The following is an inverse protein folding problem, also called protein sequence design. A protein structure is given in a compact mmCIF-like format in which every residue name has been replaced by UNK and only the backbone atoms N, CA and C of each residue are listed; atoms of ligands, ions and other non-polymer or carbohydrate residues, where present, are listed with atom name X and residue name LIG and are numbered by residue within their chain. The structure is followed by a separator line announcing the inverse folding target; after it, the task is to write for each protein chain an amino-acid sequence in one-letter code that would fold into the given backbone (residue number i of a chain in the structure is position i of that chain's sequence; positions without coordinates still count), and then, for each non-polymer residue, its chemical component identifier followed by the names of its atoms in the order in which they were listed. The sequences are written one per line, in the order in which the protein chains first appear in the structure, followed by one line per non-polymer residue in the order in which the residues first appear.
data_IF_086437714593
#
_entry.id   IF_086437714593
#
_cell.length_a   1.000
_cell.length_b   1.000
_cell.length_c   1.000
_cell.angle_alpha   90.00
_cell.angle_beta   90.00
_cell.angle_gamma   90.00
#
_symmetry.space_group_name_H-M   'P 1'
#
loop_
_entity.id
_entity.type
_entity.pdbx_description
1 polymer ?
#
# COMPACT_ATOMS: atom_id res chain seq x y z
N UNK A 1 37.46 12.27 26.69
CA UNK A 1 36.62 12.00 25.40
C UNK A 1 35.77 12.25 25.43
N UNK A 2 35.16 13.11 25.04
CA UNK A 2 33.65 13.39 24.44
C UNK A 2 33.18 12.36 23.22
N UNK A 3 32.41 11.18 23.31
CA UNK A 3 31.45 11.05 22.44
C UNK A 3 30.71 11.84 21.60
N UNK A 4 30.86 11.75 19.94
CA UNK A 4 30.07 12.51 19.31
C UNK A 4 28.66 12.31 19.72
N UNK A 5 27.75 13.07 19.05
CA UNK A 5 26.51 12.90 18.99
C UNK A 5 25.98 11.43 18.28
N UNK A 6 25.58 10.67 18.63
CA UNK A 6 24.94 9.69 17.68
C UNK A 6 24.46 9.83 17.04
N UNK A 7 24.94 9.59 15.65
CA UNK A 7 24.68 9.47 14.30
C UNK A 7 23.43 8.49 14.51
N UNK A 8 22.60 8.89 14.77
CA UNK A 8 21.38 7.89 14.45
C UNK A 8 21.28 7.50 12.97
N UNK A 9 21.29 6.27 13.39
CA UNK A 9 21.59 5.50 12.04
C UNK A 9 20.36 5.17 11.57
N UNK A 10 19.87 5.64 10.42
CA UNK A 10 18.98 6.05 9.27
C UNK A 10 18.40 4.46 9.21
N UNK A 11 17.24 4.29 9.37
CA UNK A 11 16.49 2.77 8.84
C UNK A 11 16.30 2.67 7.38
N UNK A 12 16.64 1.29 6.82
CA UNK A 12 17.01 1.29 5.56
C UNK A 12 15.39 1.55 5.35
N UNK A 13 14.02 1.53 5.35
CA UNK A 13 13.12 1.97 4.91
C UNK A 13 13.90 3.63 4.88
N UNK A 14 14.34 4.42 5.90
CA UNK A 14 14.29 6.01 5.75
C UNK A 14 15.76 5.93 4.97
N UNK A 15 16.25 5.45 4.24
CA UNK A 15 17.15 5.52 3.48
C UNK A 15 16.28 5.32 1.77
N UNK A 16 15.63 4.24 1.93
CA UNK A 16 15.07 4.04 0.27
C UNK A 16 13.96 5.37 0.40
N UNK A 17 13.30 5.88 1.62
CA UNK A 17 12.23 6.63 1.40
C UNK A 17 13.13 7.81 0.95
N UNK A 18 13.89 7.95 1.70
CA UNK A 18 14.87 9.43 1.14
C UNK A 18 15.43 9.47 -0.15
N UNK A 19 15.50 8.55 -1.01
CA UNK A 19 15.90 8.21 -2.40
C UNK A 19 14.46 8.61 -3.16
N UNK A 20 13.25 7.81 -3.12
CA UNK A 20 11.76 7.94 -3.51
C UNK A 20 11.74 9.42 -3.35
N UNK A 21 11.45 9.89 -2.17
CA UNK A 21 11.41 11.67 -2.21
C UNK A 21 12.09 12.38 -3.18
N UNK A 22 13.76 12.00 -3.45
CA UNK A 22 14.27 12.93 -4.33
C UNK A 22 14.14 12.21 -5.77
N UNK A 23 13.00 11.74 -6.21
CA UNK A 23 12.67 11.54 -6.96
C UNK A 23 13.50 9.95 -8.08
N UNK A 24 14.06 9.05 -7.19
CA UNK A 24 14.74 8.19 -7.50
C UNK A 24 13.72 6.74 -7.43
N UNK A 25 12.89 6.94 -8.97
CA UNK A 25 12.21 5.50 -9.04
C UNK A 25 12.56 4.37 -8.99
N UNK A 26 13.44 4.09 -9.03
CA UNK A 26 14.37 2.69 -9.27
C UNK A 26 14.86 2.38 -8.67
N UNK A 27 14.47 2.31 -7.11
CA UNK A 27 14.48 1.72 -6.07
C UNK A 27 13.68 0.60 -5.60
N UNK A 28 14.15 -0.27 -4.89
CA UNK A 28 13.66 -1.96 -4.73
C UNK A 28 12.21 -1.34 -3.79
N UNK A 29 10.99 -1.16 -4.93
CA UNK A 29 9.74 -0.75 -3.96
C UNK A 29 9.16 -1.99 -3.04
N UNK A 30 9.39 -3.25 -3.54
CA UNK A 30 9.19 -4.30 -2.45
C UNK A 30 10.30 -4.08 -0.88
N UNK A 31 11.50 -3.99 -1.19
CA UNK A 31 12.40 -3.52 -0.38
C UNK A 31 11.59 -2.40 0.29
N UNK A 32 11.53 -1.71 0.19
CA UNK A 32 10.88 -0.36 0.89
C UNK A 32 9.58 -0.92 1.63
N UNK A 33 8.33 -1.76 1.17
CA UNK A 33 7.32 -2.37 1.31
C UNK A 33 7.83 -2.82 3.19
N UNK A 34 8.40 -3.42 2.83
CA UNK A 34 8.91 -4.69 3.66
C UNK A 34 9.81 -4.07 4.80
N UNK A 35 10.64 -3.34 4.27
CA UNK A 35 11.65 -2.09 5.90
C UNK A 35 10.70 -1.53 6.63
N UNK A 36 10.22 -1.41 5.93
CA UNK A 36 8.72 -0.34 6.81
C UNK A 36 8.17 -1.10 7.80
N UNK A 37 7.77 -2.32 7.60
CA UNK A 37 7.09 -3.05 8.56
C UNK A 37 7.74 -3.57 9.79
N UNK A 38 9.48 -2.99 9.93
CA UNK A 38 10.32 -3.64 11.01
C UNK A 38 10.89 -2.11 11.41
N UNK A 39 10.43 -0.36 11.02
CA UNK A 39 11.16 0.51 10.54
C UNK A 39 10.66 0.85 12.14
N UNK A 40 11.61 2.20 12.54
CA UNK A 40 11.07 2.98 13.92
C UNK A 40 9.84 3.97 13.53
N UNK A 41 9.91 4.18 12.03
CA UNK A 41 8.49 4.94 11.55
C UNK A 41 7.53 4.40 11.67
N UNK A 42 7.42 3.09 11.13
CA UNK A 42 5.70 2.79 11.47
C UNK A 42 5.75 2.58 13.05
N UNK A 43 6.59 2.43 13.86
CA UNK A 43 6.56 2.34 15.29
C UNK A 43 5.77 3.44 15.85
N UNK A 44 6.46 4.63 14.78
CA UNK A 44 6.29 5.61 15.49
C UNK A 44 4.87 6.88 15.19
N UNK A 45 4.42 6.03 13.70
CA UNK A 45 3.32 6.28 12.68
C UNK A 45 1.98 6.65 13.37
N UNK A 46 0.83 7.51 13.66
CA UNK A 46 0.06 7.90 14.25
C UNK A 46 -0.97 7.23 13.47
N UNK A 47 -2.15 6.65 13.93
CA UNK A 47 -3.47 6.10 13.34
C UNK A 47 -4.05 7.12 12.64
N UNK A 48 -4.04 6.64 11.43
CA UNK A 48 -4.71 7.81 10.54
C UNK A 48 -6.21 7.04 9.83
N UNK A 49 -6.62 6.08 10.71
CA UNK A 49 -7.68 5.40 10.00
C UNK A 49 -9.12 6.56 9.47
N UNK A 50 -9.45 6.88 10.60
CA UNK A 50 -10.36 8.20 10.49
C UNK A 50 -10.09 9.36 9.07
N UNK A 51 -8.79 9.49 8.66
CA UNK A 51 -8.63 10.47 8.02
C UNK A 51 -8.23 9.28 6.39
N UNK A 52 -7.64 8.49 6.42
CA UNK A 52 -8.28 7.22 5.26
C UNK A 52 -9.82 6.91 4.76
N UNK A 53 -10.98 6.97 5.54
CA UNK A 53 -12.00 6.72 5.75
C UNK A 53 -12.33 8.03 4.69
N UNK A 54 -12.22 9.28 5.49
CA UNK A 54 -12.30 10.78 4.90
C UNK A 54 -11.73 10.64 3.82
N UNK A 55 -10.60 10.32 3.46
CA UNK A 55 -9.99 10.66 2.15
C UNK A 55 -10.89 10.25 0.86
N UNK A 56 -11.43 8.66 0.91
CA UNK A 56 -12.54 7.85 0.23
C UNK A 56 -13.86 8.55 -0.35
N UNK A 57 -14.20 9.02 1.01
CA UNK A 57 -15.36 10.62 0.58
C UNK A 57 -15.10 11.60 0.18
N UNK A 58 -14.09 12.20 0.54
CA UNK A 58 -13.49 13.44 -0.21
C UNK A 58 -13.95 13.07 -1.95
N UNK A 59 -13.01 12.12 -2.15
CA UNK A 59 -12.56 11.17 -3.61
C UNK A 59 -14.66 11.68 -4.19
N UNK A 60 -15.35 10.79 -3.37
CA UNK A 60 -16.57 10.60 -4.01
C UNK A 60 -17.39 12.01 -4.25
N UNK A 61 -17.33 12.75 -3.18
CA UNK A 61 -18.07 13.76 -3.23
C UNK A 61 -17.39 14.63 -4.25
N UNK A 62 -16.26 14.25 -5.11
CA UNK A 62 -15.46 15.30 -6.01
C UNK A 62 -14.89 16.67 -4.89
N UNK A 63 -14.72 16.08 -3.58
CA UNK A 63 -13.98 17.39 -3.14
C UNK A 63 -12.39 17.60 -3.41
N UNK A 64 -12.15 17.77 -4.30
CA UNK A 64 -10.33 16.78 -4.25
C UNK A 64 -9.33 17.75 -3.89
N UNK A 65 -9.57 19.05 -3.30
CA UNK A 65 -8.76 20.12 -2.39
C UNK A 65 -8.75 19.18 -0.67
N UNK A 66 -10.06 18.78 -0.13
CA UNK A 66 -9.95 17.73 0.89
C UNK A 66 -9.21 16.15 0.68
N UNK A 67 -9.89 16.06 -0.61
CA UNK A 67 -9.14 14.95 -0.29
C UNK A 67 -7.37 14.66 -0.78
N UNK A 68 -6.46 15.90 -1.11
CA UNK A 68 -4.89 15.76 -1.26
C UNK A 68 -5.36 16.30 0.07
N UNK A 69 -5.71 17.14 0.85
CA UNK A 69 -5.08 17.45 2.20
C UNK A 69 -5.28 16.12 3.18
N UNK A 70 -6.26 15.53 3.21
CA UNK A 70 -6.18 14.17 4.09
C UNK A 70 -5.22 12.99 3.27
N UNK A 71 -4.59 13.06 1.78
CA UNK A 71 -3.87 12.34 1.64
C UNK A 71 -2.68 12.14 1.69
N UNK A 72 -1.98 13.29 1.98
CA UNK A 72 -0.55 14.40 2.88
C UNK A 72 -0.81 13.47 4.10
N UNK A 73 -1.46 13.58 4.56
CA UNK A 73 -1.40 13.26 6.06
C UNK A 73 -1.51 11.87 6.46
N UNK A 74 -2.39 10.79 5.33
CA UNK A 74 -2.06 9.17 5.31
C UNK A 74 -0.95 9.04 5.47
N UNK A 75 -0.08 10.21 3.84
CA UNK A 75 0.93 9.49 3.63
C UNK A 75 2.14 10.13 4.53
N UNK A 76 2.01 11.19 5.15
CA UNK A 76 3.20 11.39 6.43
C UNK A 76 3.07 10.36 7.32
N UNK A 77 2.25 9.41 7.71
CA UNK A 77 1.83 8.34 8.55
C UNK A 77 2.22 7.09 7.79
N UNK A 78 2.25 7.17 6.31
CA UNK A 78 2.67 5.95 6.17
C UNK A 78 3.08 6.13 4.62
N UNK A 79 4.22 6.27 4.34
CA UNK A 79 4.54 6.86 2.91
C UNK A 79 3.89 5.79 1.63
N UNK A 80 4.49 4.66 2.11
CA UNK A 80 3.98 3.11 1.31
C UNK A 80 2.29 2.66 0.90
N UNK A 81 1.46 3.75 1.37
CA UNK A 81 0.06 3.65 1.54
C UNK A 81 -0.32 3.84 0.17
N UNK A 82 -1.00 3.27 -0.69
CA UNK A 82 -1.38 2.59 -1.66
C UNK A 82 -2.36 3.36 -2.24
N UNK A 83 -3.13 3.64 -1.19
CA UNK A 83 -4.56 4.42 -1.55
C UNK A 83 -4.21 5.90 -1.25
N UNK A 84 -3.13 6.11 -0.72
CA UNK A 84 -2.98 7.78 -0.17
C UNK A 84 -2.38 8.20 -1.27
N UNK A 85 -1.09 7.58 -2.24
CA UNK A 85 -0.64 7.57 -3.78
C UNK A 85 -2.05 7.52 -4.38
N UNK A 86 -2.84 6.87 -4.70
CA UNK A 86 -3.74 6.87 -5.79
C UNK A 86 -5.02 8.02 -5.88
N UNK A 87 -4.79 8.54 -4.11
CA UNK A 87 -6.33 9.66 -4.18
C UNK A 87 -5.26 10.94 -4.45
N UNK A 88 -3.85 11.05 -3.83
CA UNK A 88 -3.30 12.03 -4.37
C UNK A 88 -2.85 12.27 -5.95
N UNK A 89 -2.76 10.94 -6.48
CA UNK A 89 -2.79 11.27 -8.25
C UNK A 89 -3.91 11.63 -8.63
N UNK A 90 -5.15 11.25 -8.30
CA UNK A 90 -6.24 12.03 -8.50
C UNK A 90 -6.91 13.48 -8.57
N UNK A 91 -6.32 13.24 -7.23
CA UNK A 91 -6.86 14.81 -6.80
C UNK A 91 -6.13 15.66 -7.32
N UNK A 92 -4.89 15.61 -7.59
CA UNK A 92 -3.89 16.81 -8.40
C UNK A 92 -4.31 16.67 -10.08
N UNK A 93 -4.52 15.84 -10.16
CA UNK A 93 -5.17 15.42 -11.93
C UNK A 93 -6.11 16.65 -12.21
N UNK A 94 -6.96 16.48 -10.95
CA UNK A 94 -8.64 17.43 -10.86
C UNK A 94 -8.09 18.96 -10.45
N UNK A 95 -7.13 19.32 -10.06
CA UNK A 95 -6.58 20.12 -9.26
C UNK A 95 -5.80 20.85 -10.52
N UNK A 96 -5.63 20.22 -11.86
CA UNK A 96 -4.58 20.47 -12.79
C UNK A 96 -3.01 20.84 -12.61
N UNK A 97 -2.95 20.37 -11.13
CA UNK A 97 -1.15 19.95 -10.28
C UNK A 97 -0.58 18.53 -10.86
N UNK A 98 -0.53 18.77 -12.76
CA UNK A 98 0.33 17.74 -13.54
C UNK A 98 1.74 16.86 -12.92
N UNK A 99 2.29 17.49 -12.40
CA UNK A 99 3.99 17.19 -11.96
C UNK A 99 3.32 16.30 -10.56
N UNK A 100 2.73 16.58 -9.92
CA UNK A 100 2.29 16.59 -8.60
C UNK A 100 1.48 14.60 -8.85
N UNK A 101 0.92 14.90 -9.94
CA UNK A 101 -0.08 14.03 -10.53
C UNK A 101 0.61 12.62 -11.09
N UNK A 102 1.35 13.23 -11.75
CA UNK A 102 2.53 11.80 -12.17
C UNK A 102 3.40 11.28 -11.40
N UNK A 103 3.84 12.32 -10.52
CA UNK A 103 4.86 11.61 -9.35
C UNK A 103 3.88 10.67 -8.51
N UNK A 104 2.59 10.52 -7.99
CA UNK A 104 2.16 10.31 -7.33
C UNK A 104 1.44 8.71 -8.22
N UNK A 105 0.65 8.73 -9.27
CA UNK A 105 0.67 7.96 -10.28
C UNK A 105 2.14 7.11 -10.42
N UNK A 106 3.06 7.28 -10.70
CA UNK A 106 4.88 6.16 -10.23
C UNK A 106 4.88 5.77 -9.39
N UNK A 107 4.66 6.67 -8.02
CA UNK A 107 4.72 5.92 -6.87
C UNK A 107 3.85 4.73 -6.86
N UNK A 108 2.27 5.31 -6.90
CA UNK A 108 1.29 3.81 -6.95
C UNK A 108 1.71 2.98 -7.32
N UNK A 109 2.01 3.00 -9.00
CA UNK A 109 2.53 2.17 -10.10
C UNK A 109 3.63 1.40 -9.20
N UNK A 110 4.55 1.74 -8.49
CA UNK A 110 5.94 1.29 -8.26
C UNK A 110 5.31 -0.12 -6.66
N UNK A 111 4.62 0.86 -5.81
CA UNK A 111 4.21 -0.26 -5.32
C UNK A 111 3.55 -1.45 -5.43
N UNK A 112 2.26 -0.89 -6.25
CA UNK A 112 1.82 -1.81 -7.34
C UNK A 112 2.19 -3.39 -7.61
N UNK A 113 3.33 -2.42 -8.63
CA UNK A 113 4.09 -3.49 -9.07
C UNK A 113 5.16 -4.73 -8.13
N UNK A 114 5.58 -4.12 -7.14
CA UNK A 114 6.24 -4.59 -6.07
C UNK A 114 5.46 -5.58 -5.27
N UNK A 115 4.09 -5.16 -5.53
CA UNK A 115 2.83 -6.74 -5.22
C UNK A 115 2.66 -7.73 -6.12
N UNK A 116 2.10 -7.30 -7.46
CA UNK A 116 1.92 -8.25 -8.68
C UNK A 116 3.45 -8.88 -8.84
N UNK A 117 4.40 -8.66 -8.77
CA UNK A 117 5.80 -9.43 -9.55
C UNK A 117 5.71 -10.62 -8.51
N UNK A 118 5.16 -10.46 -7.42
CA UNK A 118 5.15 -11.71 -6.17
C UNK A 118 4.62 -12.88 -6.97
N UNK A 119 3.65 -12.99 -7.83
CA UNK A 119 2.87 -13.68 -7.85
C UNK A 119 1.60 -13.78 -9.01
N UNK A 120 0.77 -14.95 -9.33
CA UNK A 120 -0.55 -14.81 -10.11
C UNK A 120 -1.62 -14.32 -9.27
N UNK A 121 -1.87 -14.84 -7.58
CA UNK A 121 -2.38 -14.83 -7.10
C UNK A 121 -3.70 -16.03 -7.67
N UNK A 122 -3.07 -17.02 -8.13
CA UNK A 122 -4.42 -18.17 -8.62
C UNK A 122 -4.11 -18.92 -7.73
N UNK A 123 -2.92 -19.59 -6.76
CA UNK A 123 -2.87 -20.49 -5.91
C UNK A 123 -2.38 -19.80 -4.19
N UNK A 124 -2.20 -20.86 -3.77
CA UNK A 124 -1.28 -20.50 -2.16
C UNK A 124 0.08 -19.85 -2.63
N UNK A 125 0.69 -21.13 -3.66
CA UNK A 125 1.63 -20.95 -4.07
C UNK A 125 2.72 -20.22 -4.42
N UNK A 126 1.29 -19.20 -5.64
CA UNK A 126 1.73 -18.24 -5.90
C UNK A 126 0.73 -16.92 -5.94
N UNK A 127 0.40 -16.62 -4.57
CA UNK A 127 -0.20 -16.01 -3.92
C UNK A 127 0.27 -14.37 -4.25
N UNK A 128 -0.02 -13.95 -3.90
CA UNK A 128 0.49 -12.19 -3.80
C UNK A 128 0.75 -11.82 -2.10
N UNK A 129 2.01 -11.44 -1.82
CA UNK A 129 2.85 -10.85 -0.57
C UNK A 129 2.13 -9.80 -0.15
N UNK A 130 1.25 -9.32 0.60
CA UNK A 130 0.66 -8.56 1.46
C UNK A 130 1.49 -7.72 2.54
N UNK A 131 1.61 -6.43 2.93
CA UNK A 131 1.74 -6.05 4.68
C UNK A 131 0.58 -5.63 4.95
N UNK A 132 -0.38 -5.22 4.49
CA UNK A 132 -1.53 -4.66 4.97
C UNK A 132 -3.28 -4.94 4.21
N UNK A 133 -4.22 -5.45 4.96
CA UNK A 133 -5.55 -5.39 4.50
C UNK A 133 -5.87 -4.66 3.04
N UNK A 134 -5.34 -3.26 2.97
CA UNK A 134 -5.73 -2.26 2.25
C UNK A 134 -4.61 -2.56 0.85
N UNK A 135 -3.83 -3.28 0.85
CA UNK A 135 -3.20 -3.59 -0.28
C UNK A 135 -3.74 -4.70 -0.95
N UNK A 136 -4.65 -5.20 -0.36
CA UNK A 136 -5.48 -6.71 -0.57
C UNK A 136 -6.50 -6.07 -1.71
N UNK A 137 -7.11 -5.01 -1.25
CA UNK A 137 -8.26 -4.80 -1.54
C UNK A 137 -7.84 -3.59 -2.94
N UNK A 138 -6.63 -2.87 -2.80
CA UNK A 138 -5.78 -2.26 -3.88
C UNK A 138 -5.84 -3.06 -5.18
N UNK A 139 -5.31 -4.34 -4.77
CA UNK A 139 -4.81 -5.17 -5.96
C UNK A 139 -6.33 -5.92 -6.35
N UNK A 140 -7.13 -6.37 -5.68
CA UNK A 140 -8.89 -6.52 -6.15
C UNK A 140 -9.49 -5.26 -7.15
N UNK A 141 -9.01 -4.14 -6.38
CA UNK A 141 -9.49 -2.91 -7.41
C UNK A 141 -8.73 -2.93 -8.88
N UNK A 142 -7.56 -3.06 -8.77
CA UNK A 142 -6.89 -3.24 -10.11
C UNK A 142 -6.89 -4.40 -11.10
N UNK A 143 -7.17 -5.38 -10.54
CA UNK A 143 -7.47 -6.66 -11.20
C UNK A 143 -9.47 -6.85 -12.01
N UNK A 144 -9.58 -5.85 -11.49
CA UNK A 144 -11.50 -5.23 -11.95
C UNK A 144 -12.09 -6.76 -11.24
N UNK A 145 -12.15 -7.16 -10.18
CA UNK A 145 -12.80 -8.22 -9.56
C UNK A 145 -13.49 -7.58 -8.17
N UNK A 146 -15.06 -8.14 -8.23
CA UNK A 146 -15.58 -7.77 -7.08
C UNK A 146 -15.60 -9.06 -5.79
N UNK A 147 -15.35 -8.28 -4.57
CA UNK A 147 -14.78 -9.36 -3.49
C UNK A 147 -16.35 -10.08 -2.97
N UNK A 148 -16.90 -11.15 -3.41
CA UNK A 148 -17.92 -11.73 -3.20
C UNK A 148 -18.27 -12.27 -1.53
N UNK A 149 -16.64 -12.88 -1.35
CA UNK A 149 -16.63 -13.64 0.24
C UNK A 149 -14.99 -13.70 0.14
N UNK A 150 -14.72 -13.42 1.83
CA UNK A 150 -13.21 -13.81 1.93
C UNK A 150 -13.34 -15.00 3.00
N UNK A 151 -12.12 -15.52 3.13
CA UNK A 151 -11.93 -16.54 4.05
C UNK A 151 -10.46 -17.01 4.46
N UNK A 152 -10.08 -17.00 5.72
CA UNK A 152 -8.71 -16.86 5.75
C UNK A 152 -8.35 -19.06 5.64
N UNK A 153 -7.51 -19.26 5.05
CA UNK A 153 -6.84 -20.52 4.68
C UNK A 153 -5.42 -20.26 5.33
N UNK A 154 -4.86 -21.70 5.39
CA UNK A 154 -3.51 -22.16 6.20
C UNK A 154 -3.35 -23.42 5.60
N UNK A 155 -1.78 -23.27 5.32
CA UNK A 155 -1.27 -24.41 4.28
C UNK A 155 0.10 -23.88 4.10
N UNK A 156 0.53 -25.15 4.57
CA UNK A 156 2.42 -25.17 4.40
C UNK A 156 2.43 -24.08 5.74
N UNK A 157 2.56 -24.06 6.80
CA UNK A 157 2.76 -22.74 7.80
C UNK A 157 2.42 -21.38 7.77
N UNK A 158 2.13 -21.61 5.93
CA UNK A 158 1.48 -19.75 6.41
C UNK A 158 0.07 -19.57 6.16
N UNK A 159 -0.59 -17.98 6.12
CA UNK A 159 -1.66 -17.74 6.45
C UNK A 159 -1.75 -17.39 4.86
N UNK A 160 -3.19 -16.96 4.46
CA UNK A 160 -3.69 -16.81 3.21
C UNK A 160 -5.11 -16.00 3.82
N UNK A 161 -5.54 -14.84 2.64
CA UNK A 161 -6.69 -14.59 2.63
C UNK A 161 -7.04 -15.22 1.23
N UNK A 162 -8.18 -15.80 1.06
CA UNK A 162 -8.55 -16.12 -0.26
C UNK A 162 -9.87 -15.56 0.09
N UNK A 163 -10.14 -14.58 -1.56
CA UNK A 163 -11.31 -14.28 -1.64
C UNK A 163 -11.72 -14.52 -2.99
N UNK A 164 -13.21 -14.91 -3.10
CA UNK A 164 -14.03 -15.68 -3.62
C UNK A 164 -14.48 -14.25 -4.14
N UNK A 165 -14.09 -13.91 -5.76
CA UNK A 165 -14.29 -12.61 -6.58
C UNK A 165 -15.07 -13.21 -7.80
N UNK A 166 -16.03 -11.91 -8.64
CA UNK A 166 -16.21 -11.98 -9.53
C UNK A 166 -15.77 -11.11 -10.61
N UNK A 167 -15.07 -11.32 -11.71
CA UNK A 167 -14.62 -10.90 -13.12
C UNK A 167 -15.89 -9.73 -13.18
N UNK A 168 -15.09 -8.73 -13.08
CA UNK A 168 -16.21 -7.40 -13.80
C UNK A 168 -16.91 -7.32 -15.01
N UNK A 169 -15.87 -7.73 -16.36
CA UNK A 169 -15.76 -8.18 -17.41
C UNK A 169 -16.54 -8.84 -17.89
N UNK A 170 -16.03 -10.36 -17.73
CA UNK A 170 -16.94 -11.68 -17.72
C UNK A 170 -17.42 -12.08 -17.16
N UNK A 171 -18.08 -11.66 -15.83
CA UNK A 171 -18.97 -12.26 -14.74
C UNK A 171 -18.64 -13.63 -14.43
N UNK A 172 -17.25 -14.26 -14.80
CA UNK A 172 -16.86 -15.13 -14.48
C UNK A 172 -16.33 -15.14 -12.65
N UNK A 173 -16.88 -16.33 -11.81
CA UNK A 173 -16.04 -16.84 -10.53
C UNK A 173 -14.86 -17.13 -10.61
N UNK A 174 -13.95 -16.45 -9.78
CA UNK A 174 -12.39 -17.05 -9.60
C UNK A 174 -11.73 -16.72 -8.33
N UNK A 175 -11.00 -17.54 -7.55
CA UNK A 175 -10.26 -17.51 -6.52
C UNK A 175 -8.86 -16.07 -6.48
N UNK A 176 -8.94 -15.32 -5.59
CA UNK A 176 -7.36 -14.52 -5.38
C UNK A 176 -6.54 -14.65 -4.15
N UNK A 177 -5.36 -15.28 -4.24
CA UNK A 177 -4.57 -15.73 -2.62
C UNK A 177 -3.81 -14.33 -2.49
N UNK A 178 -3.70 -14.17 -1.42
CA UNK A 178 -3.06 -13.22 -0.38
C UNK A 178 -2.53 -14.11 0.40
N UNK A 179 -0.92 -14.10 0.60
CA UNK A 179 -0.17 -14.46 2.02
C UNK A 179 -0.16 -13.24 2.60
N UNK A 180 -1.04 -13.56 3.76
CA UNK A 180 -1.03 -12.50 5.13
C UNK A 180 -0.16 -12.64 6.56
N UNK A 181 0.75 -13.27 6.15
CA UNK A 181 1.63 -13.63 7.58
C UNK A 181 2.17 -12.41 7.90
N UNK A 182 2.53 -11.11 7.48
CA UNK A 182 2.76 -10.32 8.07
C UNK A 182 1.97 -9.20 8.19
N UNK A 183 0.50 -9.44 7.66
CA UNK A 183 -0.56 -8.38 8.50
C UNK A 183 -1.43 -9.06 9.69
N UNK A 184 -1.12 -10.44 9.62
CA UNK A 184 -1.48 -11.16 10.66
C UNK A 184 -0.61 -11.07 11.97
N UNK A 185 0.62 -11.75 11.70
CA UNK A 185 1.46 -10.78 12.67
C UNK A 185 1.10 -9.68 13.56
N UNK A 186 1.15 -8.96 13.30
CA UNK A 186 0.85 -7.39 13.74
C UNK A 186 -0.35 -7.34 14.45
N UNK A 187 -1.18 -8.45 14.50
CA UNK A 187 -2.49 -8.51 14.87
C UNK A 187 -2.33 -8.94 16.14
N UNK A 188 -1.76 -9.87 16.31
CA UNK A 188 -0.97 -10.49 17.79
C UNK A 188 -0.31 -9.78 18.77
N UNK A 189 -0.30 -8.28 18.44
CA UNK A 189 1.10 -7.67 19.63
C UNK A 189 0.20 -6.86 20.27
#
# INVERSE_FOLDING_TARGET
MLSGPDEEQKSEYGDLLARVKEGELSVDFQRLRFSYMESPERRAAKDVSQERAEMGRAIADRNFGRALELSEVVLKAAFIDIDGHLTACVANEELQQKWWSDYHKNVFGRLLDSILNWGDGQTAATAYKVISIQEEYAVLRVLGVTPARQSLHRADGHSYDVFSVKDDRSGEDMQVFFNVDIPMANYLE
#
